data_IF_573260226672
#
_entry.id   IF_573260226672
#
_cell.length_a   1.000
_cell.length_b   1.000
_cell.length_c   1.000
_cell.angle_alpha   90.00
_cell.angle_beta   90.00
_cell.angle_gamma   90.00
#
_symmetry.space_group_name_H-M   'P 1'
#
loop_
_entity.id
_entity.type
_entity.pdbx_description
1 polymer ?
#
# COMPACT_ATOMS: atom_id res chain seq x y z
N UNK A 1 -0.47 -7.76 16.69
CA UNK A 1 -0.92 -8.45 15.44
C UNK A 1 -0.89 -9.88 14.95
N UNK A 2 -1.33 -10.87 15.80
CA UNK A 2 -1.90 -12.32 15.59
C UNK A 2 -0.78 -12.85 14.33
N UNK A 3 0.56 -12.47 14.45
CA UNK A 3 1.36 -12.80 13.31
C UNK A 3 1.79 -14.01 13.87
N UNK A 4 2.18 -15.70 13.81
CA UNK A 4 2.73 -16.40 14.67
C UNK A 4 4.21 -16.25 14.91
N UNK A 5 4.99 -16.16 15.97
CA UNK A 5 5.94 -15.58 16.40
C UNK A 5 7.21 -16.37 15.41
N UNK A 6 6.75 -17.87 15.05
CA UNK A 6 7.89 -18.10 13.94
C UNK A 6 8.10 -17.78 12.49
N UNK A 7 7.20 -16.94 12.37
CA UNK A 7 7.01 -16.49 11.04
C UNK A 7 7.60 -14.80 11.07
N UNK A 8 7.54 -14.28 12.44
CA UNK A 8 8.78 -13.23 12.76
C UNK A 8 10.37 -13.49 12.84
N UNK A 9 10.97 -12.87 11.67
CA UNK A 9 12.33 -12.45 11.53
C UNK A 9 12.78 -11.75 12.77
N UNK A 10 13.25 -12.19 14.29
CA UNK A 10 13.82 -11.89 15.05
C UNK A 10 15.26 -11.40 14.69
N UNK A 11 15.67 -10.16 15.58
CA UNK A 11 16.87 -9.39 14.84
C UNK A 11 16.83 -9.17 13.43
N UNK A 12 15.74 -8.62 12.86
CA UNK A 12 15.90 -8.38 11.20
C UNK A 12 16.65 -7.16 11.00
N UNK A 13 17.79 -7.97 10.24
CA UNK A 13 19.17 -7.39 9.32
C UNK A 13 18.45 -6.20 8.59
N UNK A 14 18.09 -5.00 9.16
CA UNK A 14 18.02 -3.35 8.33
C UNK A 14 18.56 -2.45 9.42
N UNK A 15 18.47 -1.03 9.02
CA UNK A 15 18.53 -0.17 9.67
C UNK A 15 17.11 0.41 9.89
N UNK A 16 17.76 1.04 10.96
CA UNK A 16 16.64 1.49 12.04
C UNK A 16 16.28 3.32 11.22
N UNK A 17 15.34 3.20 11.59
CA UNK A 17 14.09 4.38 10.96
C UNK A 17 14.28 5.81 11.68
N UNK A 18 14.59 7.17 11.60
CA UNK A 18 13.68 8.07 12.45
C UNK A 18 14.14 8.19 13.74
N UNK A 19 14.89 7.49 14.18
CA UNK A 19 15.31 7.44 15.76
C UNK A 19 14.75 6.22 16.16
N UNK A 20 14.47 5.29 16.00
CA UNK A 20 13.95 3.83 15.97
C UNK A 20 14.84 2.95 15.54
N UNK A 21 15.27 1.73 16.38
CA UNK A 21 16.10 0.87 16.25
C UNK A 21 15.10 -0.58 15.84
N UNK A 22 15.47 -1.38 14.35
CA UNK A 22 14.27 -2.67 14.02
C UNK A 22 14.53 -3.93 14.58
N UNK A 23 13.52 -4.14 15.81
CA UNK A 23 14.06 -4.91 16.21
C UNK A 23 13.46 -6.48 15.69
N UNK A 24 12.16 -6.40 15.42
CA UNK A 24 11.72 -7.73 14.46
C UNK A 24 10.81 -7.41 12.87
N UNK A 25 10.90 -8.44 11.93
CA UNK A 25 10.06 -8.08 11.05
C UNK A 25 9.28 -9.17 10.26
N UNK A 26 8.15 -8.81 9.29
CA UNK A 26 7.33 -10.08 8.68
C UNK A 26 7.49 -9.21 7.21
N UNK A 27 8.06 -10.11 6.09
CA UNK A 27 8.10 -9.45 4.79
C UNK A 27 8.20 -7.41 4.92
N UNK A 28 7.32 -6.65 4.84
CA UNK A 28 6.84 -5.58 4.83
C UNK A 28 6.41 -5.03 5.72
N UNK A 29 6.09 -5.44 7.05
CA UNK A 29 5.85 -5.36 8.53
C UNK A 29 7.07 -5.15 9.26
N UNK A 30 7.47 -4.40 9.91
CA UNK A 30 8.56 -3.74 10.34
C UNK A 30 8.04 -3.72 12.18
N UNK A 31 8.70 -3.96 13.09
CA UNK A 31 8.78 -3.88 14.61
C UNK A 31 9.72 -2.69 15.04
N UNK A 32 9.55 -1.75 15.65
CA UNK A 32 10.50 -0.60 15.90
C UNK A 32 10.46 -0.48 17.16
N UNK A 33 11.30 -0.55 17.90
CA UNK A 33 11.80 -0.02 19.27
C UNK A 33 12.55 1.32 19.56
N UNK A 34 11.85 2.73 20.16
CA UNK A 34 12.93 4.19 20.09
C UNK A 34 13.87 3.64 20.60
N UNK A 35 15.10 4.89 20.00
CA UNK A 35 15.98 5.04 20.37
C UNK A 35 16.78 6.53 20.28
N UNK A 36 17.88 6.50 21.72
CA UNK A 36 18.13 8.02 21.26
C UNK A 36 16.98 8.84 21.87
N UNK A 37 16.76 9.99 21.26
CA UNK A 37 15.90 11.31 21.95
C UNK A 37 14.83 10.76 21.65
N UNK A 38 14.23 9.78 21.28
CA UNK A 38 12.94 9.35 20.96
C UNK A 38 12.46 8.51 22.49
N UNK A 39 11.52 9.42 23.41
CA UNK A 39 11.50 8.91 24.71
C UNK A 39 9.92 8.70 25.08
N UNK A 40 9.91 7.68 24.31
CA UNK A 40 8.24 6.54 25.55
C UNK A 40 8.70 5.47 25.32
N UNK A 41 8.25 4.94 25.96
CA UNK A 41 8.05 3.51 26.76
C UNK A 41 6.85 2.75 25.80
N UNK A 42 7.37 1.58 24.28
CA UNK A 42 6.74 0.90 23.68
C UNK A 42 7.43 0.68 22.61
N UNK A 43 6.69 0.21 21.57
CA UNK A 43 6.86 -0.28 20.05
C UNK A 43 6.30 0.31 18.95
N UNK A 44 6.68 0.65 17.85
CA UNK A 44 5.93 1.47 16.48
C UNK A 44 6.48 0.07 15.87
N UNK A 45 4.78 -0.64 15.33
CA UNK A 45 4.78 -0.93 14.03
C UNK A 45 4.45 -0.23 12.66
N UNK A 46 5.26 -0.35 11.92
CA UNK A 46 5.56 0.21 10.32
C UNK A 46 4.90 -0.82 9.57
N UNK A 47 3.72 -0.80 8.93
CA UNK A 47 3.40 -0.63 7.75
C UNK A 47 3.14 -0.72 6.58
N UNK A 48 4.17 -0.91 5.23
CA UNK A 48 4.44 -0.19 3.93
C UNK A 48 2.75 -0.74 3.39
N UNK A 49 2.45 0.24 2.31
CA UNK A 49 1.26 -0.31 1.26
C UNK A 49 1.69 -1.66 0.83
N UNK A 50 2.91 -2.31 0.83
CA UNK A 50 2.83 -3.75 0.53
C UNK A 50 2.88 -4.54 2.06
N UNK A 51 3.28 -4.18 3.21
CA UNK A 51 2.98 -4.42 4.62
C UNK A 51 1.60 -4.51 4.84
N UNK A 52 0.36 -3.74 4.25
CA UNK A 52 -0.71 -3.94 4.35
C UNK A 52 -1.19 -5.31 3.67
N UNK A 53 -0.77 -5.38 2.36
CA UNK A 53 -1.36 -6.59 1.29
C UNK A 53 -0.70 -8.10 1.84
N UNK A 54 0.63 -7.95 2.92
CA UNK A 54 1.07 -9.14 3.36
C UNK A 54 0.32 -9.59 4.80
N UNK A 55 -0.20 -7.87 5.71
CA UNK A 55 -0.60 -8.31 6.96
C UNK A 55 -2.52 -9.11 6.01
N UNK A 56 -2.93 -9.18 5.14
CA UNK A 56 -4.20 -9.19 4.72
C UNK A 56 -4.24 -10.51 5.02
N UNK A 57 -3.05 -11.24 4.74
CA UNK A 57 -3.38 -12.75 4.79
C UNK A 57 -3.58 -13.53 5.78
N UNK A 58 -3.54 -12.38 6.98
CA UNK A 58 -3.61 -13.29 8.59
C UNK A 58 -4.67 -12.62 8.61
N UNK A 59 -5.20 -11.29 8.29
CA UNK A 59 -6.75 -11.02 8.22
C UNK A 59 -7.74 -12.29 7.68
N UNK A 60 -7.44 -12.85 6.60
CA UNK A 60 -8.38 -13.83 6.11
C UNK A 60 -8.16 -14.69 6.52
N UNK A 61 -6.89 -15.47 7.31
CA UNK A 61 -6.73 -16.45 8.42
C UNK A 61 -7.46 -16.24 9.02
N UNK A 62 -7.63 -15.20 10.09
CA UNK A 62 -8.49 -15.52 11.15
C UNK A 62 -9.71 -14.65 11.12
N UNK A 63 -10.42 -14.60 9.90
CA UNK A 63 -11.72 -13.99 9.57
C UNK A 63 -12.02 -12.70 10.20
N UNK A 64 -10.68 -12.30 9.89
CA UNK A 64 -10.98 -10.62 10.30
C UNK A 64 -10.87 -9.54 9.48
N UNK A 65 -11.82 -8.18 9.33
CA UNK A 65 -11.10 -7.22 8.75
C UNK A 65 -10.56 -6.13 8.93
N UNK A 66 -9.81 -5.73 8.02
CA UNK A 66 -9.56 -4.17 8.53
C UNK A 66 -10.29 -3.53 9.68
N UNK A 67 -11.10 -3.03 9.87
CA UNK A 67 -12.25 -2.55 10.72
C UNK A 67 -12.09 -3.65 12.37
N UNK A 68 -11.88 -5.06 11.93
CA UNK A 68 -11.53 -5.60 13.74
C UNK A 68 -10.65 -6.06 13.95
N UNK A 69 -9.52 -5.53 12.79
CA UNK A 69 -8.08 -5.17 13.68
C UNK A 69 -7.76 -3.61 13.89
N UNK A 70 -8.06 -2.55 13.82
CA UNK A 70 -8.35 -1.63 13.97
C UNK A 70 -9.30 -1.37 15.66
N UNK A 71 -10.04 -2.07 15.55
CA UNK A 71 -10.92 -1.92 17.15
C UNK A 71 -10.02 -2.56 17.68
N UNK A 72 -9.79 -3.93 17.74
CA UNK A 72 -9.18 -4.42 18.68
C UNK A 72 -7.70 -3.75 18.83
N UNK A 73 -7.24 -3.07 17.68
CA UNK A 73 -6.28 -2.36 18.19
C UNK A 73 -5.83 -1.09 19.17
N UNK A 74 -7.19 -0.65 19.18
CA UNK A 74 -7.80 0.43 19.85
C UNK A 74 -8.22 0.31 21.57
N UNK A 75 -8.04 -0.77 21.70
CA UNK A 75 -7.87 -1.67 23.27
C UNK A 75 -7.06 -1.74 23.84
N UNK A 76 -5.54 -1.00 23.51
CA UNK A 76 -4.65 -1.49 24.01
C UNK A 76 -3.89 0.66 24.00
N UNK A 77 -3.15 1.11 24.55
CA UNK A 77 -2.89 2.41 24.64
C UNK A 77 -1.62 2.69 23.26
N UNK A 78 -2.66 2.83 22.21
CA UNK A 78 -1.83 2.91 21.25
C UNK A 78 -1.98 4.73 20.61
N UNK A 79 -1.24 4.77 19.90
CA UNK A 79 -1.28 6.10 19.08
C UNK A 79 -0.99 5.34 17.59
N UNK A 80 -1.90 6.75 16.71
CA UNK A 80 -1.90 6.57 15.38
C UNK A 80 -0.73 7.86 15.15
N UNK A 81 0.20 7.39 14.79
CA UNK A 81 0.97 8.53 14.08
C UNK A 81 0.68 9.04 12.26
N UNK A 82 -0.02 8.01 11.66
CA UNK A 82 0.34 8.06 10.58
C UNK A 82 -0.52 6.88 10.01
N UNK A 83 -1.82 6.94 9.69
CA UNK A 83 -2.55 6.24 8.44
C UNK A 83 -2.80 7.31 7.13
N UNK A 84 -2.70 5.79 5.91
CA UNK A 84 -3.06 6.21 4.86
C UNK A 84 -4.17 5.79 4.33
N UNK A 85 -5.53 6.57 3.46
CA UNK A 85 -6.24 5.71 2.82
C UNK A 85 -5.87 5.82 1.17
N UNK A 86 -6.44 4.88 0.74
CA UNK A 86 -6.43 5.02 -0.95
C UNK A 86 -7.30 4.38 -1.75
N UNK A 87 -7.67 5.34 -2.59
CA UNK A 87 -8.41 4.85 -3.90
C UNK A 87 -7.39 4.38 -5.12
N UNK A 88 -8.27 3.41 -5.25
CA UNK A 88 -7.25 3.07 -7.02
C UNK A 88 -8.43 3.27 -7.93
N UNK A 89 -8.00 3.99 -9.24
CA UNK A 89 -8.85 4.01 -9.68
C UNK A 89 -8.40 3.42 -11.28
N UNK A 90 -9.03 2.51 -12.11
CA UNK A 90 -8.64 1.46 -12.81
C UNK A 90 -9.65 1.84 -14.35
N UNK A 91 -10.89 3.19 -13.79
CA UNK A 91 -11.59 3.13 -14.99
C UNK A 91 -10.66 4.85 -15.35
N UNK A 92 -9.71 5.21 -14.86
CA UNK A 92 -9.13 6.83 -14.84
C UNK A 92 -9.68 7.59 -15.10
N UNK A 93 -11.22 7.71 -14.13
CA UNK A 93 -12.14 9.11 -14.33
C UNK A 93 -11.30 10.27 -14.23
N UNK A 94 -10.13 10.70 -13.65
CA UNK A 94 -9.07 11.81 -13.48
C UNK A 94 -8.16 11.40 -14.46
N UNK A 95 -8.02 12.04 -15.20
CA UNK A 95 -6.44 11.95 -15.56
C UNK A 95 -5.22 13.27 -14.98
N UNK A 96 -4.33 12.58 -14.42
CA UNK A 96 -3.73 13.28 -13.42
C UNK A 96 -2.74 14.67 -14.12
N UNK A 97 -2.52 14.18 -15.11
CA UNK A 97 -2.28 15.66 -16.56
C UNK A 97 -3.46 16.72 -16.69
N UNK A 98 -4.74 16.77 -16.37
CA UNK A 98 -5.47 17.36 -16.52
C UNK A 98 -6.15 17.73 -15.41
N UNK A 99 -5.72 17.24 -14.62
CA UNK A 99 -5.85 18.11 -12.76
C UNK A 99 -4.85 18.64 -12.65
N UNK A 100 -3.11 18.35 -13.30
CA UNK A 100 -2.37 19.72 -13.14
C UNK A 100 -2.76 20.58 -13.89
N UNK A 101 -3.49 20.26 -15.03
CA UNK A 101 -3.55 21.26 -16.01
C UNK A 101 -4.46 23.01 -14.92
N UNK A 102 -5.76 22.28 -14.46
CA UNK A 102 -7.00 22.69 -14.03
C UNK A 102 -6.37 23.32 -13.11
N UNK A 103 -5.48 22.80 -12.22
CA UNK A 103 -4.75 23.65 -10.72
C UNK A 103 -3.98 24.76 -11.39
N UNK A 104 -3.28 24.77 -11.95
CA UNK A 104 -2.29 25.71 -13.10
C UNK A 104 -3.24 27.05 -13.60
N UNK A 105 -4.56 26.56 -13.82
CA UNK A 105 -5.46 27.77 -14.41
C UNK A 105 -5.97 28.35 -12.90
N UNK A 106 -6.35 27.40 -12.01
CA UNK A 106 -6.89 28.20 -10.69
C UNK A 106 -8.11 27.62 -10.83
N UNK A 107 -8.58 26.54 -11.45
CA UNK A 107 -9.68 25.81 -11.39
C UNK A 107 -10.14 24.97 -10.10
N UNK A 108 -9.53 25.36 -9.60
CA UNK A 108 -9.22 24.51 -8.24
C UNK A 108 -9.80 25.44 -6.85
N UNK A 109 -11.03 24.86 -6.03
CA UNK A 109 -11.33 25.13 -5.17
C UNK A 109 -10.77 24.44 -3.62
N UNK A 110 -10.31 24.35 -3.02
CA UNK A 110 -9.12 23.54 -1.99
C UNK A 110 -9.07 24.46 -0.52
N UNK A 111 -8.96 23.60 0.79
CA UNK A 111 -8.68 24.51 1.68
C UNK A 111 -6.79 24.09 1.60
N UNK A 112 -6.81 23.17 1.13
CA UNK A 112 -5.16 22.77 1.38
C UNK A 112 -4.33 24.24 0.26
N UNK A 113 -3.53 24.67 1.03
CA UNK A 113 -2.72 25.90 0.82
C UNK A 113 -1.63 25.39 -0.93
N UNK A 114 -0.84 24.51 -0.25
CA UNK A 114 0.30 24.21 -0.28
C UNK A 114 -0.28 22.95 -1.64
N UNK A 115 -0.06 23.56 -2.98
CA UNK A 115 -0.18 22.56 -3.99
C UNK A 115 0.88 22.18 -4.93
N UNK A 116 1.32 21.49 -5.28
CA UNK A 116 2.84 21.20 -5.82
C UNK A 116 2.43 19.70 -6.88
N UNK A 117 3.66 19.54 -7.93
CA UNK A 117 3.05 18.76 -8.81
C UNK A 117 4.67 17.80 -8.77
N UNK A 118 4.57 16.56 -9.21
CA UNK A 118 5.92 16.08 -9.74
C UNK A 118 6.10 15.86 -10.76
N UNK A 119 6.91 15.68 -11.85
CA UNK A 119 6.81 15.09 -13.17
C UNK A 119 8.99 14.46 -13.01
N UNK A 120 8.44 12.82 -13.22
CA UNK A 120 9.55 12.19 -13.44
C UNK A 120 10.60 12.08 -14.55
N UNK A 121 10.48 12.97 -15.76
CA UNK A 121 10.70 12.86 -17.10
C UNK A 121 12.30 12.78 -16.95
N UNK A 122 12.75 11.56 -17.76
CA UNK A 122 14.22 11.28 -17.87
C UNK A 122 14.67 11.70 -19.87
N UNK A 123 15.26 12.37 -19.66
CA UNK A 123 16.52 12.56 -20.97
C UNK A 123 17.03 11.43 -21.32
N UNK A 124 16.80 10.57 -22.04
CA UNK A 124 17.56 9.57 -23.12
C UNK A 124 17.83 10.55 -24.45
N UNK A 125 18.99 10.34 -24.82
CA UNK A 125 19.40 11.36 -26.20
C UNK A 125 18.63 11.56 -27.17
N UNK A 126 17.94 10.68 -27.64
CA UNK A 126 16.88 11.17 -28.73
C UNK A 126 15.54 10.72 -28.73
N UNK A 127 14.86 10.35 -27.65
CA UNK A 127 13.40 10.54 -26.66
C UNK A 127 13.13 10.67 -25.70
N UNK A 128 12.20 11.76 -25.83
CA UNK A 128 11.48 11.76 -23.89
C UNK A 128 10.38 10.79 -23.46
N UNK A 129 11.11 10.30 -22.95
CA UNK A 129 10.22 9.12 -22.27
C UNK A 129 9.27 9.07 -21.41
N UNK A 130 7.95 9.82 -21.32
CA UNK A 130 6.87 10.16 -20.88
C UNK A 130 6.80 9.16 -19.31
N UNK A 131 7.11 9.74 -18.11
CA UNK A 131 7.21 9.36 -16.72
C UNK A 131 5.60 9.99 -16.08
N UNK A 132 5.27 8.88 -15.08
CA UNK A 132 4.09 9.23 -14.65
C UNK A 132 3.83 10.20 -13.64
N UNK A 133 2.99 11.13 -13.70
CA UNK A 133 2.68 12.66 -13.42
C UNK A 133 2.05 12.39 -11.59
N UNK A 134 2.55 13.20 -10.91
CA UNK A 134 2.16 13.28 -9.17
C UNK A 134 1.16 14.74 -8.94
N UNK A 135 0.07 14.59 -8.70
CA UNK A 135 -0.72 16.05 -7.92
C UNK A 135 -0.26 15.92 -6.63
N UNK A 136 0.19 17.16 -6.02
CA UNK A 136 0.17 16.36 -4.14
C UNK A 136 -0.71 18.01 -3.72
N UNK A 137 -1.83 18.05 -2.88
CA UNK A 137 -2.16 18.74 -2.15
C UNK A 137 -2.13 19.06 -0.58
N UNK A 138 -1.74 20.00 0.04
CA UNK A 138 -1.05 19.63 1.36
C UNK A 138 0.62 19.78 1.36
N UNK A 139 1.12 20.21 2.52
CA UNK A 139 2.59 20.52 2.55
C UNK A 139 2.71 18.97 3.45
N UNK A 140 3.90 18.46 3.02
CA UNK A 140 4.62 17.45 3.54
C UNK A 140 5.03 17.20 5.27
N UNK A 141 4.77 18.40 5.59
CA UNK A 141 4.68 18.89 7.34
C UNK A 141 3.25 18.59 8.01
N UNK A 142 2.54 18.80 7.25
CA UNK A 142 0.84 18.81 7.37
C UNK A 142 0.23 17.61 8.27
N UNK A 143 -0.43 17.67 8.48
CA UNK A 143 -1.45 16.64 9.49
C UNK A 143 -1.96 15.74 8.50
N UNK A 144 -2.10 16.28 7.37
CA UNK A 144 -3.26 15.86 6.57
C UNK A 144 -2.72 16.51 4.85
N UNK A 145 -2.71 15.35 4.15
CA UNK A 145 -2.29 15.22 2.72
C UNK A 145 -2.50 14.61 1.42
N UNK A 146 -3.43 15.21 0.57
CA UNK A 146 -3.97 14.31 -0.26
C UNK A 146 -2.48 14.28 -1.59
N UNK A 147 -2.62 12.96 -2.14
CA UNK A 147 -1.44 12.48 -3.48
C UNK A 147 -2.34 12.19 -4.48
N UNK A 148 -2.35 12.46 -5.83
CA UNK A 148 -3.09 11.91 -7.08
C UNK A 148 -1.90 12.08 -7.87
N UNK A 149 -1.90 10.54 -8.24
CA UNK A 149 -0.64 9.46 -9.47
C UNK A 149 -0.93 8.67 -10.16
N UNK A 150 -0.19 8.39 -10.97
CA UNK A 150 -0.53 7.48 -11.81
C UNK A 150 0.60 6.10 -11.34
N UNK A 151 -0.62 5.63 -11.16
CA UNK A 151 -0.07 4.19 -9.94
C UNK A 151 0.72 3.20 -10.86
N UNK A 152 0.36 2.88 -12.31
CA UNK A 152 0.96 2.18 -13.10
C UNK A 152 2.06 2.62 -14.16
N UNK A 153 3.05 4.00 -13.71
CA UNK A 153 3.81 4.41 -14.42
C UNK A 153 4.70 4.29 -12.32
N UNK A 154 4.36 4.70 -11.60
CA UNK A 154 5.33 4.45 -10.42
C UNK A 154 5.81 3.05 -10.41
N UNK A 155 4.65 1.47 -10.56
CA UNK A 155 4.81 0.38 -10.33
C UNK A 155 5.84 -0.06 -11.37
N UNK A 156 5.36 0.25 -12.46
CA UNK A 156 6.68 0.22 -13.52
C UNK A 156 8.23 0.61 -13.06
N UNK A 157 8.42 1.70 -13.52
CA UNK A 157 9.45 2.48 -12.78
C UNK A 157 10.43 1.69 -11.69
N UNK A 158 9.36 1.27 -10.13
CA UNK A 158 10.10 0.60 -9.24
C UNK A 158 10.20 -0.69 -9.36
N UNK A 159 9.27 -1.07 -10.22
CA UNK A 159 9.58 -3.01 -10.09
C UNK A 159 9.93 -3.65 -11.25
N UNK A 160 9.98 -2.45 -12.80
CA UNK A 160 10.19 -3.18 -13.53
C UNK A 160 9.12 -3.96 -14.32
N UNK A 161 7.83 -3.77 -14.09
CA UNK A 161 6.77 -4.30 -14.52
C UNK A 161 6.53 -3.99 -15.81
N UNK A 162 5.67 -4.28 -16.41
CA UNK A 162 4.59 -3.93 -18.29
C UNK A 162 3.43 -2.55 -17.52
N UNK A 163 3.80 -1.92 -17.89
CA UNK A 163 2.86 -0.54 -17.73
C UNK A 163 1.59 -0.66 -17.71
N UNK A 164 1.11 -0.28 -16.89
CA UNK A 164 -0.51 -0.40 -17.18
C UNK A 164 -0.97 0.99 -16.63
N UNK A 165 -1.36 1.65 -18.10
CA UNK A 165 -1.69 3.15 -17.89
C UNK A 165 -3.24 3.13 -17.39
N UNK A 166 -3.55 2.22 -17.46
CA UNK A 166 -5.48 2.15 -16.45
C UNK A 166 -4.92 2.19 -15.13
N UNK A 167 -3.94 2.97 -14.50
CA UNK A 167 -4.32 2.55 -13.39
C UNK A 167 -3.83 3.97 -12.79
N UNK A 168 -4.21 4.86 -12.04
CA UNK A 168 -4.54 5.82 -11.30
C UNK A 168 -4.46 5.59 -9.65
N UNK A 169 -4.07 6.24 -8.71
CA UNK A 169 -3.87 6.10 -7.41
C UNK A 169 -4.21 6.96 -6.49
N UNK A 170 -5.57 7.58 -6.00
CA UNK A 170 -5.18 8.50 -4.71
C UNK A 170 -5.36 8.14 -3.35
N UNK A 171 -4.25 9.17 -2.81
CA UNK A 171 -4.06 8.63 -1.24
C UNK A 171 -4.35 9.73 -0.65
N UNK A 172 -5.26 9.27 0.67
CA UNK A 172 -5.67 10.23 1.65
C UNK A 172 -4.59 9.89 2.73
N UNK A 173 -3.25 10.90 2.87
CA UNK A 173 -2.63 10.53 4.55
C UNK A 173 -3.22 11.90 5.84
N UNK A 174 -3.13 11.33 6.67
CA UNK A 174 -3.33 11.59 7.66
C UNK A 174 -2.46 11.12 8.95
N UNK A 175 -1.67 12.37 9.59
CA UNK A 175 -0.87 11.95 10.80
C UNK A 175 -1.80 12.85 12.04
N UNK A 176 -1.02 12.28 13.45
CA UNK A 176 -1.16 12.59 14.34
C UNK A 176 -2.78 12.53 14.53
N UNK A 177 -2.84 13.90 15.10
CA UNK A 177 -4.73 13.90 15.61
C UNK A 177 -5.35 13.62 14.59
N UNK A 178 -5.39 13.84 13.14
CA UNK A 178 -6.08 13.46 12.29
C UNK A 178 -5.99 12.03 11.72
N UNK A 179 -5.11 11.28 12.13
CA UNK A 179 -4.61 9.85 12.08
C UNK A 179 -5.57 9.18 13.57
N UNK A 180 -5.31 9.19 14.57
CA UNK A 180 -6.35 9.11 15.50
C UNK A 180 -7.92 9.16 15.06
N UNK A 181 -8.57 10.63 14.61
CA UNK A 181 -9.78 10.64 14.60
C UNK A 181 -10.02 9.73 13.44
N UNK A 182 -9.77 9.47 12.01
CA UNK A 182 -10.05 8.66 11.26
C UNK A 182 -10.05 7.72 11.60
N UNK A 183 -8.74 6.83 12.23
CA UNK A 183 -9.21 5.34 13.05
C UNK A 183 -10.83 5.07 13.80
N UNK A 184 -10.65 6.06 14.74
CA UNK A 184 -12.27 6.17 15.20
C UNK A 184 -13.43 6.19 14.36
N UNK A 185 -13.24 6.93 13.40
CA UNK A 185 -14.48 6.94 12.65
C UNK A 185 -14.32 5.50 11.75
N UNK A 186 -13.60 5.08 11.32
CA UNK A 186 -13.64 3.47 10.58
C UNK A 186 -13.74 2.66 11.36
N UNK A 187 -13.30 2.58 13.05
CA UNK A 187 -14.40 1.80 13.68
C UNK A 187 -15.67 1.66 14.04
N UNK A 188 -15.90 2.94 14.22
CA UNK A 188 -17.25 3.33 14.26
C UNK A 188 -18.27 3.15 13.08
N UNK A 189 -17.87 3.67 11.56
CA UNK A 189 -18.77 3.61 10.84
C UNK A 189 -18.24 2.30 10.03
N UNK A 190 -17.49 1.64 9.75
CA UNK A 190 -17.19 0.42 9.37
C UNK A 190 -17.41 0.67 7.50
N UNK A 191 -16.80 2.11 7.15
CA UNK A 191 -17.07 2.37 5.86
C UNK A 191 -15.76 3.09 5.39
N UNK A 192 -15.68 2.86 5.09
CA UNK A 192 -13.93 3.38 3.99
C UNK A 192 -14.01 4.15 3.03
N UNK A 193 -14.87 4.04 2.55
CA UNK A 193 -15.54 4.85 0.99
C UNK A 193 -16.47 5.99 1.65
N UNK A 194 -17.23 5.83 2.27
CA UNK A 194 -18.11 7.42 2.43
C UNK A 194 -17.22 8.16 3.42
N UNK A 195 -16.17 7.51 4.74
CA UNK A 195 -15.27 8.27 5.39
C UNK A 195 -14.19 8.77 4.18
N UNK A 196 -13.93 8.17 3.32
CA UNK A 196 -12.69 9.08 2.34
C UNK A 196 -12.90 9.63 1.23
N UNK A 197 -14.57 9.77 0.85
CA UNK A 197 -15.16 10.98 0.27
C UNK A 197 -15.60 11.68 0.93
N UNK A 198 -15.87 11.64 2.29
CA UNK A 198 -16.58 12.71 3.44
C UNK A 198 -15.37 13.61 3.04
N UNK A 199 -14.33 13.33 3.29
CA UNK A 199 -12.51 14.02 3.63
C UNK A 199 -12.78 14.40 2.24
N UNK A 200 -12.65 13.70 0.99
CA UNK A 200 -12.14 14.67 -0.45
C UNK A 200 -13.20 15.79 -0.70
N UNK A 201 -14.61 15.65 -0.33
CA UNK A 201 -15.51 16.37 -0.60
C UNK A 201 -15.39 17.75 -0.02
N UNK A 202 -14.94 17.87 1.12
CA UNK A 202 -14.90 18.67 2.16
C UNK A 202 -13.20 19.61 1.96
N UNK A 203 -12.17 18.82 0.79
CA UNK A 203 -11.20 19.32 1.43
C UNK A 203 -11.01 20.14 -0.22
N UNK A 204 -11.32 19.52 -1.45
CA UNK A 204 -11.49 19.92 -2.94
C UNK A 204 -12.21 19.47 -3.63
N UNK A 205 -12.34 20.71 -4.62
CA UNK A 205 -13.25 20.44 -6.01
C UNK A 205 -12.73 21.32 -6.91
N UNK A 206 -12.69 20.21 -7.89
CA UNK A 206 -12.40 20.45 -9.71
C UNK A 206 -13.27 21.33 -9.97
N UNK A 207 -12.70 22.73 -10.64
CA UNK A 207 -13.82 23.11 -11.56
C UNK A 207 -13.87 22.90 -13.05
N UNK A 208 -14.51 23.50 -13.60
CA UNK A 208 -14.91 23.63 -14.58
C UNK A 208 -15.55 25.29 -15.42
N UNK A 209 -14.51 25.81 -15.93
CA UNK A 209 -14.52 27.29 -16.88
C UNK A 209 -16.44 27.30 -17.60
N UNK A 210 -17.31 28.31 -17.19
CA UNK A 210 -18.45 28.30 -17.62
C UNK A 210 -18.39 28.84 -19.01
N UNK A 211 -18.79 28.40 -19.84
CA UNK A 211 -18.81 28.47 -21.21
C UNK A 211 -19.74 30.25 -21.56
N UNK A 212 -20.70 30.26 -20.99
CA UNK A 212 -21.27 31.43 -21.42
C UNK A 212 -21.75 32.14 -20.17
N UNK A 213 -20.93 32.61 -19.50
CA UNK A 213 -20.51 32.91 -17.97
C UNK A 213 -20.18 34.39 -17.96
N UNK A 214 -20.50 35.67 -17.65
CA UNK A 214 -20.30 36.64 -17.02
C UNK A 214 -18.98 36.51 -15.32
N UNK A 215 -19.70 35.06 -14.86
CA UNK A 215 -18.94 35.29 -13.45
C UNK A 215 -17.70 34.92 -13.28
N UNK A 216 -16.80 35.82 -12.73
CA UNK A 216 -15.27 35.35 -12.49
C UNK A 216 -15.41 35.24 -10.89
N UNK A 217 -16.18 35.04 -10.28
CA UNK A 217 -16.28 34.15 -9.14
C UNK A 217 -16.21 33.16 -9.14
N UNK A 218 -15.07 32.02 -8.90
CA UNK A 218 -14.93 30.84 -9.17
C UNK A 218 -15.36 30.21 -8.10
N UNK A 219 -16.25 30.51 -6.69
CA UNK A 219 -16.88 29.79 -6.24
C UNK A 219 -18.41 29.34 -6.89
N UNK A 220 -18.91 29.99 -7.88
CA UNK A 220 -20.04 30.10 -8.72
C UNK A 220 -19.50 28.96 -9.61
N UNK A 221 -18.45 28.42 -10.41
CA UNK A 221 -18.22 27.53 -11.16
C UNK A 221 -18.41 26.02 -11.24
N UNK A 222 -18.97 25.84 -12.30
CA UNK A 222 -19.57 24.29 -11.94
C UNK A 222 -18.18 23.16 -11.88
N UNK A 223 -19.10 22.00 -11.17
CA UNK A 223 -17.43 21.35 -10.92
C UNK A 223 -17.64 20.92 -11.87
N UNK A 224 -16.45 20.06 -12.08
CA UNK A 224 -15.70 19.37 -13.74
C UNK A 224 -16.12 17.76 -13.26
N UNK A 225 -16.86 17.87 -14.88
CA UNK A 225 -17.93 16.48 -14.59
C UNK A 225 -17.23 15.08 -14.46
N UNK A 226 -15.67 14.80 -14.76
CA UNK A 226 -15.16 13.50 -14.23
C UNK A 226 -14.75 13.60 -12.89
N UNK A 227 -15.07 14.53 -12.30
CA UNK A 227 -14.82 14.56 -10.73
C UNK A 227 -16.15 13.96 -10.45
N UNK A 228 -17.00 15.05 -10.38
CA UNK A 228 -18.38 15.01 -10.34
C UNK A 228 -18.70 12.95 -10.42
N UNK A 229 -18.87 12.34 -11.61
CA UNK A 229 -18.51 11.29 -11.77
C UNK A 229 -17.94 10.59 -11.04
N UNK A 230 -16.86 10.99 -10.86
CA UNK A 230 -15.80 9.88 -9.97
C UNK A 230 -16.38 10.15 -8.62
N UNK A 231 -16.80 11.07 -7.61
CA UNK A 231 -17.11 11.00 -6.41
C UNK A 231 -18.80 10.40 -6.27
N UNK A 232 -19.28 10.57 -7.45
CA UNK A 232 -21.00 10.01 -7.47
C UNK A 232 -20.27 7.88 -7.69
N UNK A 233 -19.33 7.15 -8.00
CA UNK A 233 -19.07 5.82 -8.38
C UNK A 233 -18.28 5.28 -7.16
N UNK A 234 -17.30 6.35 -6.93
CA UNK A 234 -16.63 5.79 -5.37
C UNK A 234 -17.69 5.11 -3.77
N UNK A 235 -18.89 5.91 -3.69
CA UNK A 235 -19.31 5.88 -2.83
C UNK A 235 -20.32 4.12 -2.83
N UNK A 236 -19.83 3.74 -3.86
CA UNK A 236 -20.87 2.39 -4.06
C UNK A 236 -19.35 1.35 -3.81
N UNK A 237 -18.04 1.74 -3.48
CA UNK A 237 -16.89 0.97 -3.72
C UNK A 237 -17.20 0.49 -2.58
N UNK A 238 -16.39 -1.28 -1.86
CA UNK A 238 -16.06 -1.48 -0.52
C UNK A 238 -14.56 -1.76 -0.45
N UNK A 239 -14.27 -1.56 0.81
CA UNK A 239 -13.41 -2.30 0.96
C UNK A 239 -12.64 -3.23 0.71
N UNK A 240 -11.49 -3.34 0.00
CA UNK A 240 -10.38 -4.71 -1.13
C UNK A 240 -10.03 -5.27 -0.16
N UNK A 241 -9.50 -6.69 0.22
CA UNK A 241 -8.51 -7.08 0.59
C UNK A 241 -7.95 -8.11 -0.11
N UNK A 242 -7.10 -7.55 -1.09
CA UNK A 242 -5.92 -8.49 -1.88
C UNK A 242 -5.14 -8.77 -0.96
N UNK A 243 -4.73 -9.89 -0.56
CA UNK A 243 -3.71 -10.29 0.03
C UNK A 243 -2.63 -10.47 -0.90
N UNK A 244 -1.48 -9.89 -0.88
CA UNK A 244 -0.23 -10.00 -1.45
C UNK A 244 0.11 -11.71 -2.01
N UNK A 245 0.25 -12.13 -3.58
CA UNK A 245 0.38 -13.38 -3.18
C UNK A 245 1.61 -13.83 -3.27
N UNK A 246 2.48 -14.20 -2.46
CA UNK A 246 4.06 -14.98 -2.56
C UNK A 246 4.26 -15.65 -3.67
N UNK A 247 5.71 -14.75 -4.23
CA UNK A 247 6.15 -14.84 -5.21
C UNK A 247 6.98 -16.38 -5.02
N UNK A 248 7.41 -17.13 -5.90
CA UNK A 248 8.67 -18.00 -6.05
C UNK A 248 9.93 -17.46 -4.88
N UNK A 249 10.46 -16.47 -5.63
CA UNK A 249 11.73 -15.97 -4.83
C UNK A 249 11.14 -15.71 -3.59
N UNK A 250 10.08 -15.59 -2.90
CA UNK A 250 9.68 -14.82 -1.29
C UNK A 250 9.67 -16.37 -0.51
N UNK A 251 9.00 -17.33 -1.47
CA UNK A 251 9.12 -18.45 -0.76
C UNK A 251 10.49 -19.08 -0.26
N UNK A 252 11.67 -18.88 -1.62
CA UNK A 252 12.88 -19.52 -1.52
C UNK A 252 13.41 -18.98 -0.33
N UNK A 253 13.38 -16.97 -0.29
CA UNK A 253 14.30 -16.88 0.51
C UNK A 253 13.96 -17.05 1.88
N UNK A 254 12.13 -17.23 2.41
CA UNK A 254 11.62 -17.80 3.70
C UNK A 254 12.31 -19.32 3.93
N UNK A 255 12.02 -20.29 2.79
CA UNK A 255 12.95 -21.35 2.90
C UNK A 255 13.86 -21.39 3.60
N UNK A 256 14.97 -20.63 2.84
CA UNK A 256 16.49 -20.27 2.80
C UNK A 256 16.65 -19.44 4.39
N UNK A 257 15.98 -19.17 4.37
CA UNK A 257 16.34 -18.40 6.05
C UNK A 257 15.71 -18.95 7.06
N UNK A 258 14.59 -19.40 7.29
CA UNK A 258 13.83 -19.65 8.48
C UNK A 258 13.14 -21.22 8.28
N UNK A 259 13.72 -21.87 7.29
CA UNK A 259 13.94 -23.49 6.91
C UNK A 259 14.64 -24.32 7.04
N UNK A 260 15.60 -23.79 6.01
CA UNK A 260 16.69 -24.99 5.94
C UNK A 260 17.57 -25.30 6.81
N UNK A 261 17.84 -23.79 8.02
CA UNK A 261 18.73 -24.41 9.52
C UNK A 261 18.44 -25.05 10.18
N UNK A 262 16.80 -25.42 10.30
CA UNK A 262 15.97 -26.71 10.73
C UNK A 262 16.16 -28.42 10.04
N UNK A 263 15.96 -28.03 8.64
CA UNK A 263 16.58 -28.70 7.93
C UNK A 263 17.79 -29.94 7.95
N UNK A 264 18.50 -29.25 8.07
CA UNK A 264 20.18 -28.93 8.14
C UNK A 264 20.20 -29.79 9.70
N UNK A 265 19.35 -29.21 10.66
CA UNK A 265 19.69 -29.76 11.91
C UNK A 265 18.91 -31.56 11.73
N UNK A 266 18.02 -31.90 11.12
CA UNK A 266 17.41 -32.98 11.07
C UNK A 266 18.12 -34.15 9.76
N UNK A 267 18.63 -33.30 8.91
CA UNK A 267 19.86 -33.90 8.00
C UNK A 267 20.59 -34.67 8.73
N UNK A 268 21.57 -33.96 9.59
CA UNK A 268 22.60 -34.35 10.57
C UNK A 268 22.06 -35.38 11.42
N UNK A 269 21.22 -34.95 12.13
CA UNK A 269 20.19 -36.18 12.92
C UNK A 269 20.18 -37.47 12.21
N UNK A 270 19.12 -37.38 10.98
CA UNK A 270 19.27 -38.26 10.24
C UNK A 270 20.68 -39.31 9.65
N UNK A 271 21.55 -38.48 9.49
CA UNK A 271 22.99 -39.46 9.31
C UNK A 271 23.14 -40.30 10.83
N UNK A 272 22.97 -39.95 11.70
CA UNK A 272 23.30 -40.92 13.60
C UNK A 272 21.93 -41.97 13.20
N UNK A 273 20.91 -41.77 12.84
CA UNK A 273 20.22 -42.61 13.01
C UNK A 273 20.00 -43.43 11.85
N UNK A 274 20.26 -43.48 10.87
CA UNK A 274 20.35 -43.85 9.15
C UNK A 274 18.87 -43.77 8.98
N UNK A 275 18.45 -42.65 9.01
CA UNK A 275 16.80 -42.26 8.71
C UNK A 275 16.88 -41.18 8.07
N UNK A 276 16.01 -41.11 6.67
CA UNK A 276 15.81 -39.51 5.68
C UNK A 276 14.48 -39.05 6.49
N UNK A 277 14.77 -38.18 7.43
CA UNK A 277 13.90 -37.51 7.80
C UNK A 277 13.34 -35.99 7.03
N UNK A 278 14.33 -35.90 6.40
CA UNK A 278 13.60 -34.96 5.09
C UNK A 278 12.50 -35.30 3.84
N UNK A 279 13.24 -36.30 3.46
CA UNK A 279 12.35 -37.16 2.62
C UNK A 279 10.73 -37.69 3.02
N UNK A 280 11.13 -37.90 4.36
CA UNK A 280 9.56 -38.57 4.98
C UNK A 280 8.56 -37.00 5.11
N UNK A 281 9.60 -35.76 5.42
CA UNK A 281 8.55 -34.82 5.65
C UNK A 281 7.72 -34.06 4.33
N UNK A 282 9.57 -33.99 3.13
CA UNK A 282 8.37 -34.24 1.76
C UNK A 282 7.39 -34.87 1.52
N UNK A 283 7.17 -36.37 1.86
CA UNK A 283 6.19 -37.36 1.19
C UNK A 283 5.37 -36.48 2.05
N UNK A 284 5.05 -36.43 2.88
CA UNK A 284 4.10 -36.26 3.79
C UNK A 284 3.58 -34.87 3.48
N UNK A 285 3.99 -33.94 2.39
CA UNK A 285 4.20 -32.43 2.18
C UNK A 285 3.03 -32.55 1.28
N UNK A 286 1.64 -31.56 1.74
CA UNK A 286 0.34 -31.48 0.05
C UNK A 286 0.56 -29.95 -0.14
N UNK A 287 0.96 -29.68 -1.59
CA UNK A 287 0.76 -28.56 -1.91
C UNK A 287 -0.79 -27.70 -1.75
N UNK A 288 -0.55 -27.03 -0.96
CA UNK A 288 -2.11 -26.25 -1.12
C UNK A 288 -2.97 -25.23 -2.27
N UNK A 289 -3.42 -24.55 -2.76
CA UNK A 289 -3.99 -24.20 -4.30
C UNK A 289 -3.32 -22.79 -4.38
N UNK A 290 -2.84 -22.24 -3.18
CA UNK A 290 -1.63 -20.94 -3.65
C UNK A 290 -0.39 -21.50 -4.55
N UNK A 291 0.07 -22.84 -3.79
CA UNK A 291 0.90 -23.15 -3.85
C UNK A 291 1.05 -24.07 -5.72
N UNK A 292 0.19 -24.91 -5.46
CA UNK A 292 -0.45 -25.26 -6.75
C UNK A 292 -0.13 -24.10 -8.15
N UNK A 293 -1.20 -23.01 -7.43
CA UNK A 293 -1.04 -22.03 -8.58
C UNK A 293 0.08 -21.20 -9.28
N UNK A 294 1.12 -21.30 -8.03
CA UNK A 294 2.95 -20.92 -8.36
C UNK A 294 3.11 -21.74 -9.32
N UNK A 295 3.47 -22.97 -9.33
CA UNK A 295 3.70 -24.24 -9.81
C UNK A 295 3.30 -24.36 -11.24
N UNK A 296 2.25 -24.18 -11.82
CA UNK A 296 1.82 -23.93 -12.74
C UNK A 296 1.80 -22.79 -13.49
N UNK A 297 1.93 -21.83 -13.26
CA UNK A 297 2.27 -20.45 -13.57
C UNK A 297 3.63 -20.72 -13.94
N UNK A 298 5.02 -21.12 -13.01
CA UNK A 298 6.13 -22.02 -13.25
C UNK A 298 6.41 -22.52 -14.20
N UNK A 299 5.73 -23.45 -14.50
CA UNK A 299 5.57 -24.43 -15.53
C UNK A 299 5.12 -24.27 -16.78
N UNK A 300 4.34 -23.39 -17.13
CA UNK A 300 3.51 -22.17 -18.52
C UNK A 300 5.00 -21.41 -18.73
N UNK A 301 5.40 -21.22 -17.81
CA UNK A 301 6.78 -20.07 -18.43
C UNK A 301 8.14 -20.60 -18.68
N UNK A 302 8.70 -21.53 -18.13
CA UNK A 302 9.48 -22.75 -18.51
C UNK A 302 9.27 -23.36 -19.87
N UNK A 303 8.22 -24.10 -19.63
CA UNK A 303 7.42 -24.61 -21.17
C UNK A 303 7.69 -23.22 -22.64
N UNK A 304 7.10 -22.45 -21.91
CA UNK A 304 7.44 -21.18 -23.36
C UNK A 304 8.97 -20.89 -23.42
N UNK A 305 10.09 -20.59 -22.44
CA UNK A 305 11.16 -20.25 -22.46
C UNK A 305 12.31 -21.45 -23.27
N UNK A 306 11.80 -22.60 -23.29
CA UNK A 306 12.03 -24.32 -23.76
C UNK A 306 12.03 -24.12 -25.40
N UNK A 307 10.67 -23.27 -26.32
CA UNK A 307 10.22 -22.75 -27.17
C UNK A 307 11.49 -21.71 -27.92
N UNK A 308 11.91 -21.19 -27.52
CA UNK A 308 12.85 -19.95 -28.39
C UNK A 308 14.13 -20.44 -27.54
#
# INVERSE_FOLDING_TARGET
MRIPLNLMELHYKGKGIAGHELIAGFDNIKILKPTGNAQYEGFQILMSGSGCRNYENFLTINQETWFDFLERVCRYNVNFPRLDLAIDDRKTYLSIPELIRLKNEGLISSQLQDISENRSDKLKEEELQENGKSLYMGSKSSDFRIVFYEKGYEQAEKYGKELDTDWNRYELRFRQKKAVKVVQELVHQRDVAGIALSVLNDKVRFLQKPENSRTTRKRLYPTYPPWEEFMRDVGKVKLTINPQKKTLDKIWNWLSISVAPSLKLFEEIGKLDNQDYIGLLVEQGIMNDSQRKIYDDYKKFSLMAKKY
#
